data_IF_211850414204
#
_entry.id   IF_211850414204
#
_cell.length_a   1.000
_cell.length_b   1.000
_cell.length_c   1.000
_cell.angle_alpha   90.00
_cell.angle_beta   90.00
_cell.angle_gamma   90.00
#
_symmetry.space_group_name_H-M   'P 1'
#
loop_
_entity.id
_entity.type
_entity.pdbx_description
1 polymer ?
#
# COMPACT_ATOMS: atom_id res chain seq x y z
N UNK A 1 -22.28 -8.76 -48.90
CA UNK A 1 -21.38 -9.30 -48.00
C UNK A 1 -20.78 -7.93 -47.18
N UNK A 2 -21.60 -7.08 -46.20
CA UNK A 2 -20.80 -6.57 -44.97
C UNK A 2 -20.70 -6.90 -43.37
N UNK A 3 -21.61 -8.33 -43.51
CA UNK A 3 -21.60 -8.39 -41.87
C UNK A 3 -21.25 -9.14 -41.62
N UNK A 4 -19.68 -9.83 -42.18
CA UNK A 4 -19.16 -10.82 -41.60
C UNK A 4 -17.68 -10.15 -40.70
N UNK A 5 -17.27 -8.86 -40.37
CA UNK A 5 -16.85 -7.95 -40.38
C UNK A 5 -17.08 -7.31 -39.00
N UNK A 6 -18.17 -7.61 -38.55
CA UNK A 6 -18.76 -6.97 -37.21
C UNK A 6 -18.17 -7.84 -35.98
N UNK A 7 -18.24 -9.24 -36.79
CA UNK A 7 -18.44 -10.52 -35.26
C UNK A 7 -16.66 -10.67 -35.28
N UNK A 8 -15.62 -10.20 -35.83
CA UNK A 8 -14.86 -10.31 -35.69
C UNK A 8 -14.09 -9.47 -34.84
N UNK A 9 -14.87 -8.27 -35.00
CA UNK A 9 -14.30 -7.23 -34.16
C UNK A 9 -14.79 -7.08 -32.46
N UNK A 10 -16.07 -8.25 -32.63
CA UNK A 10 -16.74 -8.50 -31.35
C UNK A 10 -15.62 -9.56 -30.29
N UNK A 11 -15.09 -10.18 -31.45
CA UNK A 11 -14.14 -10.92 -30.43
C UNK A 11 -12.94 -10.27 -30.09
N UNK A 12 -12.40 -9.71 -30.48
CA UNK A 12 -11.37 -9.16 -30.23
C UNK A 12 -11.29 -7.95 -29.09
N UNK A 13 -12.45 -7.62 -28.77
CA UNK A 13 -12.95 -6.97 -27.25
C UNK A 13 -12.89 -8.52 -26.32
N UNK A 14 -13.30 -9.47 -26.81
CA UNK A 14 -13.21 -10.55 -25.65
C UNK A 14 -12.01 -10.83 -24.80
N UNK A 15 -10.50 -10.50 -25.69
CA UNK A 15 -9.37 -10.27 -25.14
C UNK A 15 -8.64 -9.37 -24.49
N UNK A 16 -9.11 -8.48 -24.32
CA UNK A 16 -9.05 -7.15 -22.94
C UNK A 16 -9.15 -8.89 -21.76
N UNK A 17 -8.09 -9.09 -21.71
CA UNK A 17 -7.44 -9.47 -20.58
C UNK A 17 -7.66 -8.46 -19.56
N UNK A 18 -8.36 -8.18 -18.86
CA UNK A 18 -8.36 -6.98 -17.98
C UNK A 18 -7.34 -7.63 -16.44
N UNK A 19 -5.93 -7.67 -17.27
CA UNK A 19 -5.25 -7.79 -16.04
C UNK A 19 -5.63 -6.87 -15.16
N UNK A 20 -6.29 -7.41 -14.01
CA UNK A 20 -6.53 -7.15 -12.72
C UNK A 20 -5.59 -6.23 -11.72
N UNK A 21 -5.81 -5.08 -12.13
CA UNK A 21 -5.11 -3.82 -11.92
C UNK A 21 -4.53 -4.08 -9.76
N UNK A 22 -5.19 -4.89 -9.54
CA UNK A 22 -5.17 -5.05 -7.60
C UNK A 22 -5.71 -6.64 -7.61
N UNK A 23 -5.38 -7.23 -7.38
CA UNK A 23 -4.78 -8.75 -6.49
C UNK A 23 -4.71 -8.96 -4.65
N UNK A 24 -5.67 -9.63 -3.92
CA UNK A 24 -5.08 -10.32 -2.92
C UNK A 24 -3.90 -11.47 -3.08
N UNK A 25 -3.21 -11.54 -2.38
CA UNK A 25 -2.44 -12.13 -2.10
C UNK A 25 -2.31 -13.19 -0.91
N UNK A 26 -2.65 -12.70 0.31
CA UNK A 26 -2.58 -13.16 1.55
C UNK A 26 -3.03 -12.38 2.44
N UNK A 27 -3.23 -12.99 3.78
CA UNK A 27 -3.72 -11.96 4.98
C UNK A 27 -2.41 -12.72 5.98
N UNK A 28 -1.90 -12.47 7.15
CA UNK A 28 -1.38 -12.33 8.14
C UNK A 28 -0.82 -11.70 9.08
N UNK A 29 -0.79 -12.44 10.45
CA UNK A 29 -0.57 -11.96 11.33
C UNK A 29 0.73 -12.19 11.58
N UNK A 30 1.36 -11.01 12.28
CA UNK A 30 3.00 -11.11 12.64
C UNK A 30 3.01 -10.57 14.53
N UNK A 31 3.31 -11.25 15.20
CA UNK A 31 4.14 -10.86 16.35
C UNK A 31 4.93 -9.78 16.14
N UNK A 32 5.86 -9.31 14.78
CA UNK A 32 6.67 -8.44 15.30
C UNK A 32 7.20 -7.93 13.83
N UNK A 33 6.19 -6.68 13.18
CA UNK A 33 6.80 -5.91 12.20
C UNK A 33 7.80 -4.71 11.90
N UNK A 34 8.65 -4.37 11.10
CA UNK A 34 9.39 -3.58 11.11
C UNK A 34 9.51 -2.73 9.71
N UNK A 35 9.24 -1.42 9.48
CA UNK A 35 9.21 -0.71 8.30
C UNK A 35 9.82 0.52 8.45
N UNK A 36 10.52 1.37 7.52
CA UNK A 36 10.73 2.35 7.12
C UNK A 36 9.89 3.20 6.61
N UNK A 37 9.71 4.69 7.24
CA UNK A 37 8.69 5.58 7.09
C UNK A 37 9.78 6.95 6.49
N UNK A 38 9.55 7.09 5.06
CA UNK A 38 10.58 8.29 5.24
C UNK A 38 9.17 9.55 4.49
N UNK A 39 9.44 10.46 5.08
CA UNK A 39 8.66 11.57 5.58
C UNK A 39 9.45 13.33 4.87
N UNK A 40 8.35 14.23 4.65
CA UNK A 40 9.26 14.93 4.14
C UNK A 40 8.93 16.03 5.62
N UNK A 41 9.82 16.58 5.77
CA UNK A 41 10.38 17.63 7.00
C UNK A 41 9.00 19.14 7.04
N UNK A 42 8.26 19.01 6.01
CA UNK A 42 7.27 19.84 5.87
C UNK A 42 5.83 19.31 6.15
N UNK A 43 5.94 17.88 6.15
CA UNK A 43 4.98 17.19 6.17
C UNK A 43 4.76 16.42 7.52
N UNK A 44 5.62 16.79 8.35
CA UNK A 44 5.28 16.93 9.88
C UNK A 44 4.61 17.79 10.55
N UNK A 45 3.98 18.31 10.71
CA UNK A 45 3.35 19.33 11.90
C UNK A 45 2.60 18.68 12.89
N UNK A 46 2.99 19.54 13.79
CA UNK A 46 2.12 18.78 15.29
C UNK A 46 1.09 18.06 15.27
N UNK A 47 -0.19 18.61 14.33
CA UNK A 47 -0.94 17.52 14.81
C UNK A 47 -1.51 16.74 13.04
N UNK A 48 -0.53 17.31 12.65
CA UNK A 48 -1.25 16.50 10.45
C UNK A 48 0.12 16.08 10.18
N UNK A 49 -0.52 14.75 9.49
CA UNK A 49 0.91 14.15 8.96
C UNK A 49 0.19 14.46 6.99
N UNK A 50 1.20 15.54 6.37
CA UNK A 50 0.82 14.99 4.94
C UNK A 50 1.09 13.87 4.46
N UNK A 51 0.06 13.24 3.90
CA UNK A 51 0.79 11.75 3.08
C UNK A 51 1.96 11.46 2.03
N UNK A 52 1.33 12.72 1.56
CA UNK A 52 1.69 13.49 -0.21
C UNK A 52 2.96 13.17 -0.58
N UNK A 53 3.77 13.46 0.78
CA UNK A 53 5.23 13.47 0.42
C UNK A 53 5.92 12.10 1.53
N UNK A 54 5.74 11.46 1.51
CA UNK A 54 5.71 10.21 2.60
C UNK A 54 5.81 8.91 1.63
N UNK A 55 6.81 8.34 2.28
CA UNK A 55 6.68 7.08 1.49
C UNK A 55 7.07 5.91 2.85
N UNK A 56 6.10 4.69 3.01
CA UNK A 56 6.45 3.48 3.72
C UNK A 56 7.15 2.65 3.31
N UNK A 57 7.85 1.67 3.67
CA UNK A 57 8.59 0.57 3.29
C UNK A 57 9.26 -0.66 4.09
N UNK A 58 9.10 -1.41 3.21
CA UNK A 58 10.19 -3.25 4.26
C UNK A 58 10.92 -2.78 3.21
N UNK A 59 12.50 -2.37 3.39
CA UNK A 59 13.24 -2.36 2.51
C UNK A 59 14.64 -2.83 3.25
N UNK A 60 15.69 -3.62 2.93
CA UNK A 60 17.18 -3.64 3.00
C UNK A 60 18.11 -2.35 2.79
N UNK A 61 17.85 -1.48 2.49
CA UNK A 61 18.40 0.09 1.26
C UNK A 61 17.67 1.29 1.36
N UNK A 62 17.18 1.53 2.67
CA UNK A 62 16.95 3.15 2.68
C UNK A 62 17.86 4.19 2.65
N UNK A 63 18.24 4.14 1.19
CA UNK A 63 18.92 5.66 0.95
C UNK A 63 17.60 6.35 0.73
N UNK A 64 17.79 7.68 1.40
CA UNK A 64 16.83 8.86 0.81
C UNK A 64 17.56 9.36 -0.58
N UNK A 65 18.47 9.04 -1.59
CA UNK A 65 18.90 9.27 -2.39
C UNK A 65 17.85 8.82 -3.72
N UNK A 66 17.16 7.64 -3.10
CA UNK A 66 16.27 6.65 -4.33
C UNK A 66 15.20 7.37 -4.45
N UNK A 67 14.52 8.22 -3.79
CA UNK A 67 13.88 9.47 -3.62
C UNK A 67 14.05 10.38 -4.97
N UNK A 68 13.92 10.25 -6.16
CA UNK A 68 14.23 11.00 -7.59
C UNK A 68 12.61 11.99 -7.61
N UNK A 69 13.06 13.35 -8.50
CA UNK A 69 12.25 14.27 -8.71
C UNK A 69 11.98 14.03 -9.93
N UNK A 70 10.85 13.08 -10.49
CA UNK A 70 10.23 13.17 -11.73
C UNK A 70 9.90 14.41 -11.67
N UNK A 71 9.72 14.77 -13.50
CA UNK A 71 9.39 16.17 -14.03
C UNK A 71 8.27 16.54 -13.17
N UNK A 72 8.52 17.53 -12.25
CA UNK A 72 6.79 18.45 -11.74
C UNK A 72 7.04 17.70 -10.50
N UNK A 73 6.72 16.26 -10.21
CA UNK A 73 6.23 15.80 -8.88
C UNK A 73 7.20 14.89 -8.29
N UNK A 74 7.90 15.04 -6.65
CA UNK A 74 8.45 14.42 -6.25
C UNK A 74 8.05 12.43 -6.19
N UNK A 75 8.85 12.26 -7.01
CA UNK A 75 8.17 10.41 -7.09
C UNK A 75 9.56 9.58 -6.10
N UNK A 76 8.95 8.36 -6.35
CA UNK A 76 9.74 7.70 -5.80
C UNK A 76 10.61 6.20 -6.53
N UNK A 77 11.38 6.12 -6.91
CA UNK A 77 12.30 5.11 -8.01
C UNK A 77 12.24 3.62 -6.55
N UNK A 78 11.41 3.23 -6.81
CA UNK A 78 10.99 1.71 -6.26
C UNK A 78 12.03 0.77 -6.57
N UNK A 79 13.08 0.19 -5.32
CA UNK A 79 14.14 -0.33 -5.91
C UNK A 79 13.58 -1.93 -6.19
N UNK A 80 13.94 -3.10 -6.64
CA UNK A 80 13.48 -4.04 -7.17
C UNK A 80 12.82 -4.91 -6.08
N UNK A 81 13.36 -5.22 -4.86
CA UNK A 81 13.21 -5.48 -3.19
C UNK A 81 12.16 -4.92 -2.35
N UNK A 82 11.52 -3.81 -2.47
CA UNK A 82 11.36 -2.89 -1.70
C UNK A 82 9.57 -3.75 -1.69
N UNK A 83 9.29 -3.05 -0.61
CA UNK A 83 7.76 -3.65 -0.34
C UNK A 83 6.93 -2.55 0.10
N UNK A 84 6.10 -1.90 -0.49
CA UNK A 84 5.47 -0.29 0.10
C UNK A 84 4.49 -1.13 1.35
N UNK A 85 4.58 -0.29 2.46
CA UNK A 85 3.82 -0.08 3.55
C UNK A 85 2.52 0.48 3.37
N UNK A 86 1.31 0.54 4.33
CA UNK A 86 0.33 1.58 4.32
C UNK A 86 -0.65 0.99 5.20
N UNK A 87 -1.43 1.98 5.92
CA UNK A 87 -2.24 1.96 7.11
C UNK A 87 -3.68 2.07 6.26
N UNK A 88 -3.41 3.38 5.22
CA UNK A 88 -4.66 4.49 4.41
C UNK A 88 -5.15 3.87 3.37
N UNK A 89 -4.50 2.89 2.99
CA UNK A 89 -5.27 2.47 1.42
C UNK A 89 -6.01 1.53 1.52
N UNK A 90 -7.19 2.72 0.96
CA UNK A 90 -8.70 1.54 1.04
C UNK A 90 -8.60 1.01 0.16
N UNK A 91 -9.35 -0.64 0.69
CA UNK A 91 -9.76 -1.98 -0.02
C UNK A 91 -10.51 -1.59 -0.87
N UNK A 92 -10.48 -1.87 -2.14
CA UNK A 92 -11.98 -2.05 -3.20
C UNK A 92 -12.64 -3.28 -2.88
N UNK A 93 -13.64 -3.20 -2.23
CA UNK A 93 -15.24 -4.25 -2.38
C UNK A 93 -14.90 -4.93 -3.55
N UNK A 94 -14.26 -4.91 -4.42
CA UNK A 94 -13.90 -5.90 -5.43
C UNK A 94 -13.32 -7.23 -4.63
N UNK A 95 -12.23 -7.15 -3.84
CA UNK A 95 -11.38 -8.03 -3.03
C UNK A 95 -11.77 -9.07 -2.23
N UNK A 96 -13.23 -8.70 -2.04
CA UNK A 96 -13.91 -9.62 -1.03
C UNK A 96 -12.68 -10.13 0.47
N UNK A 97 -12.54 -9.11 1.08
CA UNK A 97 -11.68 -8.98 2.41
C UNK A 97 -11.98 -9.65 3.39
N UNK A 98 -13.64 -9.30 3.61
CA UNK A 98 -14.26 -10.28 4.90
C UNK A 98 -14.38 -12.14 4.50
N UNK A 99 -13.88 -12.32 3.24
CA UNK A 99 -14.44 -13.79 3.62
C UNK A 99 -12.78 -14.40 3.54
N UNK A 100 -12.20 -14.17 3.72
CA UNK A 100 -10.76 -13.97 3.66
C UNK A 100 -9.74 -13.96 5.01
N UNK A 101 -10.59 -13.75 6.03
CA UNK A 101 -10.50 -13.07 7.23
C UNK A 101 -10.29 -14.47 8.10
N UNK A 102 -10.94 -15.67 8.09
CA UNK A 102 -11.09 -17.28 8.29
C UNK A 102 -10.05 -16.92 9.96
N UNK A 103 -8.97 -17.20 9.75
CA UNK A 103 -8.15 -18.14 10.68
C UNK A 103 -7.54 -16.58 11.25
N UNK A 104 -7.51 -15.65 10.87
CA UNK A 104 -7.04 -14.26 12.18
C UNK A 104 -8.51 -14.14 13.05
N UNK A 105 -9.70 -14.53 12.84
CA UNK A 105 -10.45 -13.88 13.93
C UNK A 105 -9.98 -13.41 15.52
N UNK A 106 -9.39 -14.88 15.59
CA UNK A 106 -8.56 -14.61 17.30
C UNK A 106 -8.28 -13.58 17.48
N UNK A 107 -7.40 -12.82 16.66
CA UNK A 107 -6.51 -11.41 16.85
C UNK A 107 -7.20 -10.39 16.64
N UNK A 108 -8.82 -10.50 15.85
CA UNK A 108 -9.38 -9.18 15.24
C UNK A 108 -10.03 -8.74 17.22
N UNK A 109 -10.10 -9.25 17.85
CA UNK A 109 -10.58 -8.98 19.11
C UNK A 109 -9.75 -8.00 20.20
N UNK A 110 -10.44 -7.24 20.02
CA UNK A 110 -9.89 -5.79 20.48
C UNK A 110 -8.32 -5.40 19.96
N UNK A 111 -8.42 -5.67 18.53
CA UNK A 111 -6.91 -5.57 18.03
C UNK A 111 -6.38 -4.18 17.94
N UNK A 112 -6.48 -2.89 17.96
CA UNK A 112 -6.30 -1.68 18.29
C UNK A 112 -5.41 -1.86 19.66
N UNK A 113 -6.21 -2.33 20.98
CA UNK A 113 -5.82 -2.55 21.94
C UNK A 113 -4.41 -3.40 22.09
N UNK A 114 -4.43 -4.28 21.11
CA UNK A 114 -3.09 -5.18 20.73
C UNK A 114 -1.91 -4.84 20.14
N UNK A 115 -2.26 -3.66 19.20
CA UNK A 115 -1.31 -2.97 18.42
C UNK A 115 -0.21 -2.14 19.02
N UNK A 116 0.41 -2.31 19.32
CA UNK A 116 1.89 -1.32 19.61
C UNK A 116 2.37 -1.28 18.56
N UNK A 117 2.32 0.10 18.84
CA UNK A 117 3.27 1.10 17.79
C UNK A 117 4.63 1.92 18.25
N UNK A 118 5.34 1.77 17.95
CA UNK A 118 6.60 2.37 18.08
C UNK A 118 6.96 3.47 17.03
N UNK A 119 7.87 4.54 17.40
CA UNK A 119 8.48 5.51 16.40
C UNK A 119 9.83 5.55 16.44
N UNK A 120 10.59 5.69 15.97
CA UNK A 120 12.20 6.14 15.86
C UNK A 120 12.99 6.99 15.32
N UNK A 121 13.35 8.01 15.66
CA UNK A 121 14.22 8.80 14.58
C UNK A 121 15.21 8.31 13.76
N UNK A 122 15.38 7.73 13.11
CA UNK A 122 17.07 7.05 12.30
C UNK A 122 17.92 7.96 12.18
N UNK A 123 17.55 8.81 10.95
CA UNK A 123 18.18 10.08 10.63
C UNK A 123 17.53 11.15 10.01
N UNK A 124 18.12 12.36 9.77
CA UNK A 124 17.43 13.81 9.72
C UNK A 124 18.18 13.97 8.07
N UNK A 125 17.99 14.59 6.96
CA UNK A 125 18.53 15.04 6.04
C UNK A 125 17.85 16.34 5.62
N UNK A 126 18.24 17.37 4.71
CA UNK A 126 17.63 18.59 4.35
C UNK A 126 16.51 17.98 3.07
N UNK A 127 15.32 18.23 4.32
CA UNK A 127 14.08 18.12 3.52
C UNK A 127 13.23 16.44 4.36
N UNK A 128 13.93 16.13 4.55
CA UNK A 128 13.07 14.19 4.86
C UNK A 128 13.92 13.93 6.49
N UNK A 129 13.06 13.10 6.94
CA UNK A 129 13.03 12.47 8.33
C UNK A 129 12.66 11.03 8.11
N UNK A 130 14.04 10.45 8.48
CA UNK A 130 13.96 8.85 8.15
C UNK A 130 13.23 8.01 9.73
N UNK A 131 12.12 7.45 9.73
CA UNK A 131 12.05 6.89 10.86
C UNK A 131 11.92 5.10 10.53
N UNK A 132 12.80 4.54 11.79
CA UNK A 132 12.13 3.01 12.21
C UNK A 132 10.43 3.23 12.46
N UNK A 133 9.55 2.52 12.26
CA UNK A 133 8.40 1.80 12.56
C UNK A 133 8.60 0.56 12.94
N UNK A 134 8.23 0.16 14.73
CA UNK A 134 8.07 -1.27 15.05
C UNK A 134 6.84 -1.63 15.45
N UNK A 135 5.83 -2.29 14.86
CA UNK A 135 4.29 -2.71 15.23
C UNK A 135 4.60 -4.06 15.82
N UNK A 136 3.60 -4.33 16.62
CA UNK A 136 3.51 -5.57 17.19
C UNK A 136 2.08 -6.00 17.40
N UNK A 137 1.94 -7.18 16.97
CA UNK A 137 0.55 -7.95 17.19
C UNK A 137 -0.27 -7.07 15.61
N UNK A 138 0.32 -7.49 14.83
CA UNK A 138 0.11 -6.67 13.11
C UNK A 138 -0.87 -7.67 12.66
N UNK A 139 -1.96 -7.49 12.14
CA UNK A 139 -2.59 -8.00 10.86
C UNK A 139 -2.25 -7.45 9.85
N UNK A 140 -1.80 -8.32 8.92
CA UNK A 140 -1.13 -7.23 7.49
C UNK A 140 -2.05 -8.06 6.05
N UNK A 141 -2.36 -7.33 5.44
CA UNK A 141 -3.34 -7.97 4.13
C UNK A 141 -2.34 -7.38 2.88
N UNK A 142 -1.58 -8.65 2.23
CA UNK A 142 -0.82 -8.47 1.28
C UNK A 142 -1.35 -8.13 -0.01
N UNK A 143 -1.13 -7.03 -0.70
CA UNK A 143 -2.29 -6.82 -2.04
C UNK A 143 -0.88 -6.80 -3.15
N UNK A 144 -1.19 -7.23 -4.40
CA UNK A 144 -0.25 -6.88 -5.45
C UNK A 144 -1.00 -6.58 -6.63
N UNK A 145 -0.70 -4.98 -7.00
CA UNK A 145 -0.90 -4.27 -8.05
C UNK A 145 -0.54 -2.95 -9.01
N UNK A 146 -0.48 -3.09 -9.90
CA UNK A 146 0.21 -1.41 -10.89
C UNK A 146 0.48 -0.82 -10.17
N UNK A 147 1.70 -0.05 -10.80
CA UNK A 147 2.13 1.43 -10.40
C UNK A 147 1.12 2.40 -10.68
N UNK A 148 0.72 1.78 -11.35
CA UNK A 148 -0.74 3.17 -12.10
C UNK A 148 -2.02 3.15 -10.95
N UNK A 149 -2.01 1.80 -10.76
CA UNK A 149 -3.29 1.68 -10.09
C UNK A 149 -3.15 2.26 -8.69
N UNK A 150 -1.51 2.04 -7.85
CA UNK A 150 -1.42 2.50 -6.52
C UNK A 150 -1.15 4.26 -6.41
N UNK A 151 -0.72 4.80 -7.57
CA UNK A 151 -0.36 5.60 -7.86
C UNK A 151 -1.96 6.67 -8.01
N UNK A 152 -3.23 6.27 -8.55
CA UNK A 152 -4.19 6.79 -8.69
C UNK A 152 -4.98 6.44 -7.24
N UNK A 153 -4.74 5.78 -6.57
CA UNK A 153 -5.63 4.91 -4.90
C UNK A 153 -4.52 5.50 -3.98
N UNK A 154 -3.67 6.02 -3.93
CA UNK A 154 -3.19 6.79 -2.75
C UNK A 154 -2.83 8.12 -2.81
N UNK A 155 -2.85 8.21 -1.38
CA UNK A 155 -2.75 9.72 -1.13
C UNK A 155 -1.06 9.88 -0.51
N UNK A 156 -0.43 8.84 -0.76
CA UNK A 156 1.22 8.55 -0.68
C UNK A 156 1.97 9.32 -1.88
N UNK A 157 3.45 9.23 -1.43
CA UNK A 157 4.28 9.56 -2.85
C UNK A 157 4.25 8.68 -3.72
N UNK A 158 3.60 9.06 -4.95
CA UNK A 158 3.60 8.56 -6.08
C UNK A 158 4.94 7.80 -6.71
N UNK A 159 4.96 6.45 -7.47
CA UNK A 159 5.67 5.85 -7.74
C UNK A 159 6.51 6.21 -9.18
N UNK A 160 7.61 5.82 -9.76
CA UNK A 160 8.19 6.93 -10.60
C UNK A 160 8.42 4.88 -11.78
N UNK A 161 8.41 5.30 -13.35
CA UNK A 161 9.05 3.99 -13.73
C UNK A 161 7.73 3.76 -15.08
N UNK A 162 7.66 2.15 -15.57
CA UNK A 162 6.64 1.77 -16.31
C UNK A 162 5.48 1.28 -15.51
N UNK A 163 3.96 2.33 -16.04
CA UNK A 163 3.08 2.26 -15.37
C UNK A 163 2.56 0.64 -14.81
N UNK A 164 2.60 -0.41 -15.56
CA UNK A 164 1.83 -1.58 -15.57
C UNK A 164 2.93 -2.83 -14.66
N UNK A 165 3.93 -2.00 -14.32
CA UNK A 165 4.99 -2.78 -13.46
C UNK A 165 4.00 -3.14 -11.84
N UNK A 166 4.10 -4.17 -11.97
CA UNK A 166 3.75 -4.59 -10.22
C UNK A 166 4.41 -4.73 -9.53
N UNK A 167 3.90 -4.25 -8.00
CA UNK A 167 4.13 -3.90 -6.83
C UNK A 167 3.88 -4.82 -5.74
N UNK A 168 4.20 -4.83 -4.64
CA UNK A 168 3.29 -5.50 -3.41
C UNK A 168 2.86 -4.18 -2.29
N UNK A 169 2.18 -4.34 -1.70
CA UNK A 169 1.64 -3.76 -0.93
C UNK A 169 1.10 -4.29 0.45
N UNK A 170 1.64 -4.04 1.62
CA UNK A 170 1.51 -4.31 2.70
C UNK A 170 0.79 -3.49 3.45
N UNK A 171 -0.95 -4.17 3.37
CA UNK A 171 -1.85 -2.95 4.69
C UNK A 171 -1.85 -3.76 5.33
N UNK A 172 -1.66 -2.60 7.02
CA UNK A 172 -2.13 -2.89 8.15
C UNK A 172 -3.57 -2.88 8.00
N UNK A 173 -4.10 -3.90 9.42
CA UNK A 173 -5.63 -3.50 9.76
C UNK A 173 -5.17 -1.48 10.26
N UNK A 174 -6.01 -0.84 10.61
CA UNK A 174 -5.79 0.25 11.57
C UNK A 174 -7.86 -0.17 12.34
N UNK A 175 -7.91 1.61 12.37
CA UNK A 175 -8.93 1.85 13.79
C UNK A 175 -10.28 1.66 12.33
N UNK A 176 -10.13 1.88 11.54
CA UNK A 176 -11.68 1.83 10.49
C UNK A 176 -11.30 0.54 10.25
N UNK A 177 -10.61 -0.34 9.95
CA UNK A 177 -11.02 -1.27 9.75
C UNK A 177 -11.31 -2.52 11.04
N UNK A 178 -11.10 -2.23 11.88
CA UNK A 178 -11.89 -2.58 13.40
C UNK A 178 -13.30 -2.50 13.22
N UNK A 179 -13.29 -1.03 13.37
CA UNK A 179 -15.10 -0.63 13.20
C UNK A 179 -16.13 -1.57 11.91
N UNK A 180 -15.29 -1.55 10.62
CA UNK A 180 -15.49 -2.27 9.82
C UNK A 180 -15.97 -3.82 9.93
N UNK A 181 -14.74 -4.55 10.76
CA UNK A 181 -15.10 -5.47 10.93
C UNK A 181 -16.12 -6.38 12.40
N UNK A 182 -15.79 -5.17 13.52
CA UNK A 182 -17.16 -5.44 14.38
C UNK A 182 -18.66 -5.30 13.53
N UNK A 183 -18.39 -4.39 12.69
CA UNK A 183 -19.98 -4.30 11.85
C UNK A 183 -19.74 -5.27 11.15
N UNK A 184 -19.12 -5.71 10.07
CA UNK A 184 -19.34 -6.69 8.91
C UNK A 184 -19.46 -6.39 8.02
N UNK A 185 -18.53 -5.14 7.96
CA UNK A 185 -18.79 -4.31 6.30
C UNK A 185 -17.30 -4.33 5.93
N UNK A 186 -16.33 -4.81 6.44
CA UNK A 186 -14.82 -5.25 5.50
C UNK A 186 -14.88 -6.52 5.67
#
# INVERSE_FOLDING_TARGET
MKNKIYSILLILCSFLSFAQDIEFIKIMHKSDFNYLAIHHKKTVNYDEIDGSKNILLVTTSADIKNLSKCSKDKCYTKLDNDTLVSSDFIFPSSLNIKNKLGDLKPYMTNYLDKLVISQEVLKKKSGYILYQNKLKNVIIIVLQMTKSYYNAHTNNLKLCGNPDDKIVLYRFLNGNDEYELENGTL
#
